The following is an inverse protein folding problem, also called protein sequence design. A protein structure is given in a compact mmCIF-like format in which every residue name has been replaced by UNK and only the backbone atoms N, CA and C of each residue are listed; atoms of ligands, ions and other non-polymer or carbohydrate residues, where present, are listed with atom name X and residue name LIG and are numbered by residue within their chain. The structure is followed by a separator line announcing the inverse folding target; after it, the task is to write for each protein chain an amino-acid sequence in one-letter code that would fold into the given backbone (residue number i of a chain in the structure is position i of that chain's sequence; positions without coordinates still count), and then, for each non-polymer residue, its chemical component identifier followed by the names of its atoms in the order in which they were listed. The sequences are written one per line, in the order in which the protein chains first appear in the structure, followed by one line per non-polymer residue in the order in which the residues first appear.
data_IF_667134689597
#
_entry.id   IF_667134689597
#
_cell.length_a   1.000
_cell.length_b   1.000
_cell.length_c   1.000
_cell.angle_alpha   90.00
_cell.angle_beta   90.00
_cell.angle_gamma   90.00
#
_symmetry.space_group_name_H-M   'P 1'
#
loop_
_entity.id
_entity.type
_entity.pdbx_description
1 polymer ?
#
# COMPACT_ATOMS: atom_id res chain seq x y z
N UNK A 1 1.20 11.56 15.62
CA UNK A 1 2.85 11.44 15.30
C UNK A 1 3.09 10.58 16.40
N UNK A 2 4.22 9.71 16.04
CA UNK A 2 5.10 8.89 16.73
C UNK A 2 6.39 9.23 17.32
N UNK A 3 6.89 8.78 18.57
CA UNK A 3 8.39 9.46 19.00
C UNK A 3 9.22 8.30 17.85
N UNK A 4 9.99 8.71 17.93
CA UNK A 4 10.92 8.16 16.90
C UNK A 4 12.52 8.37 16.79
N UNK A 5 13.56 7.54 15.95
CA UNK A 5 14.68 8.01 16.23
C UNK A 5 15.61 7.96 17.50
N UNK A 6 16.74 8.82 17.29
CA UNK A 6 18.17 8.28 18.45
C UNK A 6 17.52 9.43 19.50
N UNK A 7 17.11 8.56 20.85
CA UNK A 7 16.87 9.72 21.93
C UNK A 7 15.46 10.17 21.70
N UNK A 8 14.60 9.45 20.38
CA UNK A 8 12.76 9.97 20.55
C UNK A 8 12.70 11.51 20.31
N UNK A 9 13.80 12.00 18.91
CA UNK A 9 13.58 13.81 18.78
C UNK A 9 13.13 13.56 17.74
N UNK A 10 12.78 12.36 16.74
CA UNK A 10 12.24 12.45 15.50
C UNK A 10 10.80 12.16 15.73
N UNK A 11 9.69 12.72 15.10
CA UNK A 11 8.30 12.88 15.38
C UNK A 11 7.40 11.90 13.80
N UNK A 12 7.18 10.65 13.70
CA UNK A 12 6.76 10.01 12.44
C UNK A 12 5.34 10.17 12.01
N UNK A 13 5.27 10.49 11.24
CA UNK A 13 3.38 11.35 10.83
C UNK A 13 2.90 9.28 10.41
N UNK A 14 2.16 9.26 11.30
CA UNK A 14 1.38 7.88 11.36
C UNK A 14 0.11 7.66 11.29
N UNK A 15 -0.38 7.06 10.52
CA UNK A 15 -2.10 6.34 9.95
C UNK A 15 -2.46 5.42 10.91
N UNK A 16 -3.26 5.70 11.44
CA UNK A 16 -4.02 4.86 12.76
C UNK A 16 -5.51 4.65 12.20
N UNK A 17 -5.70 3.13 11.59
CA UNK A 17 -6.68 2.35 11.46
C UNK A 17 -7.21 1.35 12.40
N UNK A 18 -8.33 1.66 13.59
CA UNK A 18 -8.84 1.39 14.72
C UNK A 18 -10.31 0.83 14.58
N UNK A 19 -10.45 -0.21 15.11
CA UNK A 19 -12.08 -0.90 15.08
C UNK A 19 -12.25 -0.06 16.20
N UNK A 20 -14.14 -0.04 16.10
CA UNK A 20 -14.37 0.93 17.26
C UNK A 20 -14.65 0.25 18.63
N UNK A 21 -14.44 0.63 19.57
CA UNK A 21 -14.63 0.03 20.96
C UNK A 21 -13.29 -0.06 21.38
N UNK A 22 -12.79 -0.12 23.06
CA UNK A 22 -11.60 0.07 23.93
C UNK A 22 -10.62 -1.07 23.26
N UNK A 23 -10.68 -2.44 22.47
CA UNK A 23 -9.47 -2.98 22.56
C UNK A 23 -9.27 -3.95 23.89
N UNK A 24 -8.19 -4.52 24.14
CA UNK A 24 -6.90 -4.19 23.37
C UNK A 24 -7.23 -5.08 21.98
N UNK A 25 -6.79 -4.34 20.36
CA UNK A 25 -6.60 -5.03 19.36
C UNK A 25 -5.34 -5.57 18.94
N UNK A 26 -5.36 -6.60 18.55
CA UNK A 26 -4.59 -7.62 17.57
C UNK A 26 -3.68 -5.84 16.57
N UNK A 27 -2.12 -6.11 16.80
CA UNK A 27 -1.68 -5.17 15.57
C UNK A 27 -1.05 -5.76 14.47
N UNK A 28 -1.43 -4.85 13.47
CA UNK A 28 -0.52 -4.85 12.30
C UNK A 28 -0.12 -3.91 12.33
N UNK A 29 1.38 -3.69 12.04
CA UNK A 29 2.36 -2.57 12.02
C UNK A 29 2.89 -2.53 10.04
N UNK A 30 2.34 -2.00 9.65
CA UNK A 30 2.82 -1.71 8.30
C UNK A 30 3.60 -0.40 7.86
N UNK A 31 4.69 -1.21 6.88
CA UNK A 31 5.99 -0.22 6.13
C UNK A 31 5.72 0.02 4.69
N UNK A 32 5.87 1.46 4.77
CA UNK A 32 5.72 2.01 3.46
C UNK A 32 6.39 1.28 2.39
N UNK A 33 6.40 1.65 1.31
CA UNK A 33 7.87 1.17 0.24
C UNK A 33 8.35 2.87 -0.31
N UNK A 34 9.04 2.97 -0.97
CA UNK A 34 10.05 4.17 -1.48
C UNK A 34 9.78 4.41 -2.92
N UNK A 35 9.10 5.59 -3.90
CA UNK A 35 9.33 5.76 -4.91
C UNK A 35 10.34 6.43 -5.11
N UNK A 36 10.99 6.33 -6.62
CA UNK A 36 11.67 7.92 -7.11
C UNK A 36 11.47 8.72 -6.64
N UNK A 37 12.99 10.05 -6.77
CA UNK A 37 12.29 10.81 -6.81
C UNK A 37 12.85 11.49 -4.69
N UNK A 38 12.60 12.40 -4.03
CA UNK A 38 12.57 13.05 -2.99
C UNK A 38 11.33 12.57 -1.59
N UNK A 39 11.89 11.73 -0.81
CA UNK A 39 11.49 11.22 0.29
C UNK A 39 10.76 12.31 0.64
N UNK A 40 10.86 13.22 1.01
CA UNK A 40 10.32 14.57 1.54
C UNK A 40 8.53 14.92 1.03
N UNK A 41 8.69 14.86 -0.27
CA UNK A 41 7.90 15.06 -1.30
C UNK A 41 7.16 13.44 -1.32
N UNK A 42 7.13 12.36 -1.15
CA UNK A 42 6.27 11.54 -1.58
C UNK A 42 5.07 11.56 -0.26
N UNK A 43 3.77 11.38 -1.23
CA UNK A 43 2.69 11.61 -0.10
C UNK A 43 2.52 10.10 1.20
N UNK A 44 1.14 10.73 1.43
CA UNK A 44 1.22 9.72 2.97
C UNK A 44 0.73 8.42 2.35
N UNK A 45 1.39 6.92 2.64
CA UNK A 45 1.15 5.61 2.27
C UNK A 45 -0.17 5.46 3.37
N UNK A 46 -1.15 4.67 2.76
CA UNK A 46 -2.16 4.41 3.78
C UNK A 46 -2.65 2.72 3.45
N UNK A 47 -2.70 2.24 2.41
CA UNK A 47 -2.87 1.19 1.59
C UNK A 47 -4.34 0.70 2.40
N UNK A 48 -5.24 1.50 2.23
CA UNK A 48 -7.15 1.51 2.82
C UNK A 48 -7.40 0.13 2.79
N UNK A 49 -7.36 -0.70 1.20
CA UNK A 49 -7.69 -1.72 1.00
C UNK A 49 -7.08 -2.88 1.85
N UNK A 50 -5.83 -2.88 2.17
CA UNK A 50 -5.45 -3.89 3.38
C UNK A 50 -5.97 -3.40 4.37
N UNK A 51 -5.61 -2.09 5.08
CA UNK A 51 -6.30 -1.73 6.14
C UNK A 51 -7.79 -2.21 7.08
N UNK A 52 -8.37 -2.28 5.36
CA UNK A 52 -9.96 -2.41 5.52
C UNK A 52 -9.83 -4.39 6.41
N UNK A 53 -9.31 -4.51 5.43
CA UNK A 53 -9.41 -6.25 5.34
C UNK A 53 -8.57 -6.64 6.99
N UNK A 54 -8.17 -6.23 7.62
CA UNK A 54 -7.81 -6.58 8.83
C UNK A 54 -8.04 -5.48 10.11
N UNK A 55 -8.87 -4.16 9.85
CA UNK A 55 -9.67 -4.14 10.72
C UNK A 55 -11.04 -5.01 10.76
N UNK A 56 -11.71 -5.39 9.68
CA UNK A 56 -12.64 -6.38 9.54
C UNK A 56 -12.22 -7.23 10.58
N UNK A 57 -11.41 -7.95 10.71
CA UNK A 57 -10.62 -8.94 10.98
C UNK A 57 -10.39 -8.58 13.00
N UNK A 58 -11.08 -7.42 13.36
CA UNK A 58 -10.40 -6.74 14.60
C UNK A 58 -8.98 -6.03 14.89
N UNK A 59 -8.25 -6.24 13.86
CA UNK A 59 -7.14 -5.60 14.03
C UNK A 59 -7.22 -4.07 14.20
N UNK A 60 -6.24 -3.55 14.99
CA UNK A 60 -5.84 -1.93 14.29
C UNK A 60 -4.74 -1.77 14.25
N UNK A 61 -4.58 -0.98 12.99
CA UNK A 61 -3.93 -1.03 11.87
C UNK A 61 -2.58 0.44 12.04
N UNK A 62 -1.22 0.25 12.45
CA UNK A 62 -0.62 1.51 12.37
C UNK A 62 0.47 1.60 11.32
N UNK A 63 0.43 2.82 10.54
CA UNK A 63 1.00 3.14 9.54
C UNK A 63 1.92 3.78 9.63
N UNK A 64 3.21 4.42 10.32
CA UNK A 64 4.13 5.28 9.90
C UNK A 64 4.86 5.52 8.79
N UNK A 65 4.84 6.85 8.14
CA UNK A 65 5.68 7.25 7.69
C UNK A 65 7.24 7.33 8.56
N UNK A 66 7.85 6.46 7.72
CA UNK A 66 9.38 6.82 8.21
C UNK A 66 10.43 7.94 8.39
N UNK A 67 11.09 7.99 8.56
CA UNK A 67 12.05 9.77 9.11
C UNK A 67 11.91 10.14 8.01
N UNK A 68 12.10 11.37 7.30
CA UNK A 68 11.63 12.32 6.46
C UNK A 68 11.14 11.86 5.39
N UNK A 69 10.07 11.14 5.42
CA UNK A 69 9.13 10.90 4.68
C UNK A 69 7.71 11.63 4.97
N UNK A 70 6.90 12.16 3.80
CA UNK A 70 5.74 12.90 4.20
C UNK A 70 6.07 14.47 4.73
N UNK A 71 4.85 14.12 6.38
CA UNK A 71 4.99 15.18 7.11
C UNK A 71 6.05 14.72 8.58
N UNK A 72 6.47 13.45 8.22
CA UNK A 72 8.04 12.96 9.28
C UNK A 72 8.68 14.05 9.53
N UNK A 73 9.08 14.34 10.16
CA UNK A 73 10.61 15.20 10.83
C UNK A 73 11.74 14.42 10.98
N UNK A 74 13.28 14.62 11.19
CA UNK A 74 14.41 13.68 10.49
C UNK A 74 14.54 13.72 9.16
N UNK A 75 15.35 12.95 8.64
CA UNK A 75 15.42 13.13 7.19
C UNK A 75 16.50 11.47 6.71
N UNK A 76 15.74 11.07 5.41
CA UNK A 76 15.69 9.94 5.00
C UNK A 76 17.07 9.40 4.58
N UNK A 77 18.08 8.60 5.38
CA UNK A 77 19.46 7.72 5.00
C UNK A 77 19.30 6.87 3.92
N UNK A 78 20.02 7.28 2.84
CA UNK A 78 20.60 6.11 1.68
C UNK A 78 21.93 6.11 1.85
N UNK A 79 21.92 4.74 1.65
CA UNK A 79 23.57 3.92 1.81
C UNK A 79 23.75 3.09 0.71
N UNK A 80 23.08 3.58 -0.34
CA UNK A 80 23.51 3.00 -1.53
C UNK A 80 23.41 1.39 -1.87
N UNK A 81 24.98 1.06 -2.40
CA UNK A 81 24.99 0.08 -2.59
C UNK A 81 24.99 -1.18 -1.36
N UNK A 82 25.19 -0.55 0.19
CA UNK A 82 24.20 -1.56 1.71
C UNK A 82 23.40 -1.40 1.60
N UNK A 83 22.84 -2.92 1.18
CA UNK A 83 21.75 -3.51 1.08
C UNK A 83 20.85 -3.47 2.75
N UNK A 84 22.05 -3.82 3.47
CA UNK A 84 21.71 -4.47 4.86
C UNK A 84 22.20 -2.58 5.88
N UNK A 85 22.93 -1.71 5.63
CA UNK A 85 22.75 -0.54 5.94
C UNK A 85 21.16 0.18 6.06
N UNK A 86 20.80 0.29 4.20
CA UNK A 86 19.05 0.59 4.04
C UNK A 86 18.31 -0.25 4.86
N UNK A 87 18.05 -1.12 4.78
CA UNK A 87 17.16 -2.03 5.61
C UNK A 87 17.32 -2.05 7.37
N UNK A 88 18.19 -1.78 7.89
CA UNK A 88 18.64 -1.45 9.52
C UNK A 88 18.02 0.16 9.72
N UNK A 89 18.33 0.76 8.85
CA UNK A 89 18.20 1.89 8.83
C UNK A 89 16.76 2.34 8.87
N UNK A 90 15.95 1.46 8.54
CA UNK A 90 14.42 1.94 8.13
C UNK A 90 13.67 1.23 9.24
N UNK A 91 14.22 0.02 9.44
CA UNK A 91 13.88 -0.94 10.78
C UNK A 91 13.73 -0.45 12.29
N UNK A 92 14.72 1.23 12.29
CA UNK A 92 14.95 1.45 13.71
C UNK A 92 13.62 2.43 14.04
N UNK A 93 12.93 3.13 12.82
CA UNK A 93 11.68 3.28 13.08
C UNK A 93 11.05 2.88 13.46
N UNK A 94 10.61 1.75 12.79
CA UNK A 94 10.04 0.70 12.83
C UNK A 94 9.82 -0.12 14.53
N UNK A 95 10.92 -0.05 14.73
CA UNK A 95 10.92 -0.15 16.57
C UNK A 95 11.08 0.85 17.51
N UNK A 96 10.88 1.56 17.02
CA UNK A 96 10.25 2.90 18.07
C UNK A 96 8.92 3.27 18.08
N UNK A 97 8.37 2.62 16.49
CA UNK A 97 6.97 2.94 16.41
C UNK A 97 6.41 1.59 17.09
N UNK A 98 6.75 0.24 16.69
CA UNK A 98 6.47 -0.87 17.93
C UNK A 98 6.40 -0.52 19.41
N UNK A 99 7.50 0.02 20.12
CA UNK A 99 7.64 0.20 21.36
C UNK A 99 6.61 1.68 21.65
N UNK A 100 6.26 2.27 20.78
CA UNK A 100 5.28 3.37 21.26
C UNK A 100 3.36 2.71 21.09
N UNK A 101 3.37 1.89 20.34
CA UNK A 101 2.17 0.61 20.15
C UNK A 101 1.79 0.29 21.35
N UNK A 102 2.79 -0.40 21.69
CA UNK A 102 2.73 -1.36 22.91
C UNK A 102 2.28 -0.66 24.29
N UNK A 103 2.43 0.71 24.36
CA UNK A 103 2.04 1.38 25.74
C UNK A 103 1.02 1.91 24.95
N UNK A 104 -0.25 1.78 24.65
CA UNK A 104 -1.24 2.09 23.75
C UNK A 104 -2.33 1.23 24.57
N UNK A 105 -3.17 1.57 25.47
CA UNK A 105 -4.00 0.65 25.88
C UNK A 105 -5.19 0.04 24.72
N UNK A 106 -5.00 0.29 23.80
CA UNK A 106 -5.67 -0.18 22.68
C UNK A 106 -5.16 -1.39 22.17
N UNK A 107 -3.90 -1.79 22.27
CA UNK A 107 -2.84 -2.46 21.63
C UNK A 107 -2.74 -3.74 21.79
N UNK A 108 -2.93 -5.10 21.61
CA UNK A 108 -2.30 -6.21 22.41
C UNK A 108 -1.11 -6.17 22.37
N UNK A 109 0.23 -6.38 23.29
CA UNK A 109 1.10 -6.17 22.89
C UNK A 109 1.90 -8.01 22.41
N UNK A 110 1.17 -8.64 22.73
CA UNK A 110 1.11 -10.19 22.57
C UNK A 110 0.57 -10.36 21.27
N UNK A 111 -0.10 -10.28 20.27
CA UNK A 111 -0.28 -10.33 19.01
C UNK A 111 -0.40 -9.18 18.18
N UNK A 112 0.69 -9.31 17.63
CA UNK A 112 1.53 -8.25 16.69
C UNK A 112 1.92 -9.17 15.43
N UNK A 113 1.34 -8.41 14.49
CA UNK A 113 2.38 -9.03 12.83
C UNK A 113 3.17 -7.48 12.72
N UNK A 114 4.46 -7.80 11.94
CA UNK A 114 4.94 -6.49 10.95
C UNK A 114 4.67 -7.07 9.80
N UNK A 115 4.59 -5.81 8.73
CA UNK A 115 4.66 -5.97 7.53
C UNK A 115 4.92 -5.04 6.80
N UNK A 116 5.01 -5.48 5.43
CA UNK A 116 5.80 -4.16 4.34
C UNK A 116 5.82 -4.25 3.13
N UNK A 117 5.48 -3.45 2.26
CA UNK A 117 5.81 -3.40 0.58
C UNK A 117 7.32 -2.67 0.33
N UNK A 118 7.62 -3.41 -0.63
CA UNK A 118 9.25 -3.15 -1.25
C UNK A 118 9.75 -2.80 -0.24
N UNK A 119 10.62 -1.70 -0.42
CA UNK A 119 11.36 -1.42 0.73
C UNK A 119 11.13 -1.34 1.88
N UNK A 120 9.42 -1.20 2.47
CA UNK A 120 8.85 -1.97 3.52
C UNK A 120 8.85 -2.84 3.91
N UNK A 121 8.76 -3.90 2.77
CA UNK A 121 8.85 -5.23 2.75
C UNK A 121 10.33 -5.91 3.87
N UNK A 122 11.71 -5.40 3.12
CA UNK A 122 12.93 -5.64 3.75
C UNK A 122 13.12 -4.97 4.67
N UNK A 123 12.27 -3.84 4.90
CA UNK A 123 12.79 -3.20 6.52
C UNK A 123 11.90 -3.80 7.73
N UNK A 124 10.85 -4.84 7.22
CA UNK A 124 9.75 -5.23 8.31
C UNK A 124 10.89 -7.11 8.37
N UNK A 125 11.37 -7.56 7.83
CA UNK A 125 12.41 -8.47 7.55
C UNK A 125 13.67 -8.34 8.50
N UNK A 126 13.99 -6.89 8.34
CA UNK A 126 15.37 -6.47 8.87
C UNK A 126 14.96 -6.39 10.51
N UNK A 127 13.64 -5.85 11.01
CA UNK A 127 13.20 -5.63 11.91
C UNK A 127 13.49 -7.17 12.61
N UNK A 128 12.88 -7.65 12.56
CA UNK A 128 12.62 -9.47 12.35
C UNK A 128 13.49 -10.06 12.66
N UNK A 129 15.02 -9.56 12.26
CA UNK A 129 15.85 -10.23 13.32
C UNK A 129 16.23 -9.92 14.64
N UNK A 130 15.76 -9.19 14.61
CA UNK A 130 15.63 -8.83 16.43
C UNK A 130 14.57 -9.92 17.30
N UNK A 131 14.74 -10.20 18.43
CA UNK A 131 13.81 -10.35 19.53
C UNK A 131 13.09 -9.53 19.78
N UNK A 132 11.46 -9.94 19.22
CA UNK A 132 10.38 -9.21 19.07
C UNK A 132 9.40 -9.71 19.88
N UNK A 133 9.40 -9.46 21.23
CA UNK A 133 7.88 -10.37 22.44
C UNK A 133 6.86 -10.03 21.39
N UNK A 134 5.73 -10.73 21.46
CA UNK A 134 4.37 -10.87 20.95
C UNK A 134 4.55 -10.23 19.83
N UNK A 135 5.46 -10.20 18.68
CA UNK A 135 5.30 -10.11 17.36
C UNK A 135 5.18 -11.61 16.81
N UNK A 136 4.17 -12.21 16.58
CA UNK A 136 3.88 -13.57 15.82
C UNK A 136 4.28 -14.20 14.34
N UNK A 137 4.58 -12.84 13.28
CA UNK A 137 4.35 -13.47 12.14
C UNK A 137 5.04 -11.70 11.29
N UNK A 138 5.60 -12.16 9.84
CA UNK A 138 6.33 -11.02 8.95
C UNK A 138 5.34 -11.17 8.13
N UNK A 139 4.76 -10.28 7.62
CA UNK A 139 4.25 -10.65 5.79
C UNK A 139 4.84 -9.27 5.32
N UNK A 140 5.32 -10.12 4.17
CA UNK A 140 6.34 -9.42 3.34
C UNK A 140 5.94 -9.29 1.74
N UNK A 141 5.23 -8.27 1.11
CA UNK A 141 4.77 -8.02 0.12
C UNK A 141 5.48 -7.65 -1.22
N UNK A 142 6.70 -8.28 -1.91
CA UNK A 142 7.12 -7.31 -2.43
C UNK A 142 8.71 -6.99 -2.39
N UNK A 143 8.85 -7.76 -0.72
CA UNK A 143 10.25 -6.60 -0.50
C UNK A 143 11.96 -6.80 -0.91
N UNK A 144 12.11 -5.83 -1.29
CA UNK A 144 13.24 -5.51 -1.35
C UNK A 144 13.06 -4.12 -1.73
N UNK A 145 14.42 -3.56 -2.24
CA UNK A 145 15.26 -2.56 -2.51
C UNK A 145 16.03 -2.33 -3.83
N UNK A 146 15.59 -1.91 -4.72
CA UNK A 146 16.40 -1.59 -6.53
C UNK A 146 17.23 0.04 -6.06
N UNK A 147 18.35 -0.43 -6.38
CA UNK A 147 19.17 0.92 -6.25
C UNK A 147 20.13 0.99 -8.01
N UNK A 148 19.62 1.99 -8.41
CA UNK A 148 20.40 2.31 -9.55
C UNK A 148 21.49 2.71 -9.93
N UNK A 149 22.76 2.19 -9.54
CA UNK A 149 23.87 2.75 -9.25
C UNK A 149 24.87 2.24 -9.76
N UNK A 150 25.92 2.73 -10.34
CA UNK A 150 26.98 2.13 -11.25
C UNK A 150 27.62 1.48 -10.28
N UNK A 151 28.13 0.00 -11.05
CA UNK A 151 28.89 -0.95 -10.53
C UNK A 151 28.13 -1.23 -9.30
N UNK A 152 27.02 -1.12 -9.04
CA UNK A 152 26.92 -2.16 -7.95
C UNK A 152 25.74 -3.44 -8.27
N UNK A 153 26.42 -4.14 -8.13
CA UNK A 153 25.59 -5.63 -8.20
C UNK A 153 24.49 -5.60 -6.66
N UNK A 154 23.40 -4.73 -7.10
CA UNK A 154 22.23 -4.57 -6.20
C UNK A 154 21.35 -5.74 -5.52
N UNK A 155 21.30 -6.41 -7.08
CA UNK A 155 20.74 -7.72 -6.63
C UNK A 155 21.37 -9.24 -5.92
N UNK A 156 22.74 -8.89 -5.96
CA UNK A 156 23.29 -9.94 -5.12
C UNK A 156 23.79 -9.62 -3.82
N UNK A 157 24.10 -7.68 -3.42
CA UNK A 157 23.90 -7.44 -2.34
C UNK A 157 22.71 -7.56 -1.58
N UNK A 158 21.07 -7.76 -2.11
CA UNK A 158 19.94 -7.66 -1.57
C UNK A 158 19.87 -9.21 -1.32
N UNK A 159 20.07 -10.51 -2.53
CA UNK A 159 20.16 -11.75 -1.86
C UNK A 159 21.22 -11.82 -0.58
N UNK A 160 22.48 -11.51 -0.47
CA UNK A 160 23.45 -11.61 0.80
C UNK A 160 22.74 -10.77 1.88
N UNK A 161 22.06 -9.38 2.13
CA UNK A 161 21.02 -9.07 2.58
C UNK A 161 19.97 -9.91 3.14
N UNK A 162 19.66 -10.67 2.49
CA UNK A 162 18.70 -11.52 2.67
C UNK A 162 18.83 -12.64 3.46
N UNK A 163 20.29 -13.46 2.87
CA UNK A 163 20.72 -14.78 3.77
C UNK A 163 21.13 -14.51 5.05
N UNK A 164 21.54 -12.81 5.58
CA UNK A 164 21.79 -12.32 7.10
C UNK A 164 20.36 -12.03 7.42
N UNK A 165 19.78 -11.96 6.57
CA UNK A 165 17.72 -11.80 7.44
C UNK A 165 17.74 -12.98 8.15
N UNK A 166 18.00 -13.99 6.78
CA UNK A 166 17.19 -15.22 7.48
C UNK A 166 18.38 -16.15 8.67
N UNK A 167 19.96 -15.73 8.65
CA UNK A 167 20.36 -16.26 10.07
C UNK A 167 19.89 -15.78 11.30
N UNK A 168 19.25 -14.61 11.37
CA UNK A 168 19.25 -13.90 12.64
C UNK A 168 17.25 -13.86 12.60
N UNK A 169 16.62 -14.41 12.10
CA UNK A 169 15.28 -14.38 11.37
C UNK A 169 14.83 -15.35 12.65
N UNK A 170 13.97 -15.78 13.66
CA UNK A 170 13.21 -16.23 14.31
C UNK A 170 11.59 -16.05 14.47
N UNK A 171 10.66 -15.33 13.38
CA UNK A 171 9.94 -14.95 13.43
C UNK A 171 9.17 -15.53 12.28
N UNK A 172 7.97 -16.82 11.98
CA UNK A 172 7.65 -17.20 10.52
C UNK A 172 7.46 -16.04 10.17
N UNK A 173 7.51 -16.28 8.60
CA UNK A 173 6.95 -15.19 7.59
C UNK A 173 6.35 -15.67 6.33
N UNK A 174 5.31 -14.75 5.73
CA UNK A 174 5.14 -15.23 4.53
C UNK A 174 5.13 -14.12 3.76
N UNK A 175 5.85 -14.64 2.34
CA UNK A 175 6.23 -13.73 1.16
C UNK A 175 5.55 -13.73 -0.04
N UNK A 176 4.94 -12.27 -0.65
CA UNK A 176 4.19 -12.60 -2.03
C UNK A 176 4.94 -11.55 -2.72
N UNK A 177 5.14 -12.73 -4.11
CA UNK A 177 5.44 -11.67 -5.33
C UNK A 177 4.84 -12.24 -6.63
N UNK A 178 4.50 -11.90 -7.54
CA UNK A 178 3.70 -11.38 -8.83
C UNK A 178 5.09 -11.94 -9.51
N UNK A 179 4.39 -12.54 -11.19
CA UNK A 179 4.98 -12.62 -11.99
C UNK A 179 5.19 -11.61 -12.56
N UNK A 180 4.53 -10.69 -12.47
CA UNK A 180 5.30 -9.39 -13.90
C UNK A 180 5.39 -8.21 -12.72
N UNK A 181 6.27 -8.46 -11.32
CA UNK A 181 6.43 -7.25 -10.96
C UNK A 181 7.88 -6.31 -11.17
N UNK A 182 8.02 -5.07 -11.73
CA UNK A 182 8.67 -4.65 -12.69
C UNK A 182 10.15 -4.38 -11.72
N UNK A 183 10.17 -5.01 -10.26
CA UNK A 183 11.19 -4.45 -9.17
C UNK A 183 11.74 -6.01 -9.39
N UNK A 184 10.86 -7.02 -8.90
CA UNK A 184 11.71 -8.31 -8.16
C UNK A 184 10.73 -9.54 -9.00
N UNK A 185 12.15 -9.71 -9.91
CA UNK A 185 11.11 -10.95 -11.15
C UNK A 185 11.42 -12.05 -10.59
N UNK A 186 10.65 -13.11 -10.78
CA UNK A 186 10.19 -14.46 -10.42
C UNK A 186 11.47 -15.11 -9.74
N UNK A 187 12.82 -15.49 -10.98
CA UNK A 187 14.32 -15.75 -10.58
C UNK A 187 14.83 -14.68 -9.54
N UNK A 188 14.61 -13.48 -9.48
CA UNK A 188 15.25 -12.74 -8.20
C UNK A 188 14.23 -13.02 -6.60
N UNK A 189 12.86 -12.97 -7.05
CA UNK A 189 12.11 -13.15 -5.41
C UNK A 189 12.15 -14.73 -5.25
N UNK A 190 12.56 -15.53 -6.15
CA UNK A 190 13.03 -17.57 -5.52
C UNK A 190 14.76 -16.94 -5.12
N UNK A 191 15.53 -16.08 -5.96
CA UNK A 191 16.61 -16.19 -5.17
C UNK A 191 17.00 -15.45 -3.68
N UNK A 192 15.85 -14.67 -3.44
CA UNK A 192 16.35 -13.98 -2.28
C UNK A 192 15.71 -14.86 -1.02
N UNK A 193 14.21 -15.29 -1.73
CA UNK A 193 13.50 -16.74 -0.05
C UNK A 193 14.59 -17.74 -0.29
N UNK A 194 15.61 -18.07 -1.48
CA UNK A 194 16.32 -19.75 -0.81
C UNK A 194 17.87 -18.67 -0.08
N UNK A 195 17.90 -17.43 -0.50
CA UNK A 195 18.97 -16.83 0.40
C UNK A 195 18.54 -16.69 2.17
N UNK A 196 17.36 -16.25 2.24
CA UNK A 196 16.73 -16.31 3.24
C UNK A 196 16.64 -17.88 4.26
N UNK A 197 16.07 -18.74 3.27
CA UNK A 197 15.71 -19.95 4.37
C UNK A 197 16.65 -20.81 4.54
N UNK A 198 18.01 -20.68 3.53
CA UNK A 198 18.84 -21.60 3.53
C UNK A 198 20.20 -20.99 4.60
N UNK A 199 19.75 -19.87 4.97
CA UNK A 199 20.63 -19.52 6.47
C UNK A 199 19.38 -19.65 7.72
N UNK A 200 18.29 -20.59 7.70
CA UNK A 200 17.52 -20.76 8.45
C UNK A 200 16.38 -19.78 9.21
N UNK A 201 16.33 -19.10 8.17
CA UNK A 201 15.14 -18.07 8.04
C UNK A 201 13.69 -18.96 7.88
N UNK A 202 12.19 -18.46 8.34
CA UNK A 202 11.24 -19.40 8.26
C UNK A 202 10.57 -18.37 7.31
N UNK A 203 10.00 -19.02 6.47
CA UNK A 203 9.21 -18.58 5.51
C UNK A 203 8.30 -19.44 4.05
N UNK A 204 7.13 -18.99 4.02
CA UNK A 204 6.31 -19.60 2.83
C UNK A 204 6.22 -18.66 2.02
N UNK A 205 6.83 -18.96 0.70
CA UNK A 205 6.40 -18.28 0.04
C UNK A 205 5.13 -18.78 -1.52
N UNK A 206 4.26 -17.33 -1.28
CA UNK A 206 3.17 -17.11 -2.16
C UNK A 206 3.61 -16.21 -3.47
N UNK A 207 4.40 -17.18 -4.38
CA UNK A 207 4.62 -17.06 -5.75
C UNK A 207 3.33 -17.06 -6.93
N UNK A 208 2.53 -15.79 -7.20
CA UNK A 208 1.61 -15.58 -7.84
C UNK A 208 1.52 -15.35 -8.96
N UNK A 209 0.53 -15.10 -10.52
CA UNK A 209 0.84 -14.94 -11.48
C UNK A 209 1.21 -13.32 -11.70
N UNK A 210 0.68 -12.78 -13.35
CA UNK A 210 0.53 -11.26 -13.54
C UNK A 210 -0.71 -10.71 -12.75
N UNK A 211 -0.22 -9.57 -12.10
CA UNK A 211 -1.14 -8.76 -11.79
C UNK A 211 -1.69 -7.29 -12.68
N UNK A 212 -2.82 -7.44 -13.51
CA UNK A 212 -2.69 -6.08 -14.34
C UNK A 212 -1.48 -5.81 -15.16
N UNK A 213 -1.09 -4.30 -15.05
CA UNK A 213 0.17 -3.77 -15.63
C UNK A 213 1.80 -4.47 -14.79
N UNK A 214 1.89 -4.69 -13.62
CA UNK A 214 2.50 -4.71 -12.75
C UNK A 214 2.23 -4.87 -11.38
N UNK A 215 2.63 -6.67 -11.21
CA UNK A 215 2.28 -6.60 -9.60
C UNK A 215 2.74 -5.86 -8.30
N UNK A 216 3.91 -5.69 -8.71
CA UNK A 216 4.49 -4.83 -7.29
C UNK A 216 3.00 -3.83 -7.02
N UNK A 217 2.10 -3.49 -7.60
CA UNK A 217 0.86 -2.62 -6.97
C UNK A 217 -0.04 -3.23 -6.38
N UNK A 218 -0.04 -4.62 -6.47
CA UNK A 218 -0.82 -5.68 -5.71
C UNK A 218 -1.37 -5.29 -4.24
N UNK A 219 -0.77 -5.22 -3.50
CA UNK A 219 -1.40 -4.68 -2.23
C UNK A 219 -2.14 -3.42 -2.10
N UNK A 220 -1.36 -2.47 -3.09
CA UNK A 220 -2.26 -1.05 -2.72
C UNK A 220 -3.71 -1.09 -3.71
N UNK A 221 -4.03 -2.02 -4.51
CA UNK A 221 -5.07 -2.68 -5.23
C UNK A 221 -6.15 -2.78 -4.59
N UNK A 222 -7.49 -2.59 -4.62
CA UNK A 222 -8.93 -2.96 -4.71
C UNK A 222 -9.08 -4.73 -4.61
N UNK A 223 -8.54 -4.67 -6.25
CA UNK A 223 -8.36 -6.24 -6.87
C UNK A 223 -7.38 -7.19 -6.36
N UNK A 224 -6.62 -6.50 -5.65
CA UNK A 224 -5.79 -7.31 -5.18
C UNK A 224 -5.59 -8.11 -4.05
N UNK A 225 -7.10 -7.50 -3.03
CA UNK A 225 -7.19 -8.17 -1.73
C UNK A 225 -7.63 -9.96 -2.64
N UNK A 226 -8.43 -9.86 -3.63
CA UNK A 226 -8.64 -11.18 -3.82
C UNK A 226 -7.38 -12.23 -3.73
N UNK A 227 -6.01 -12.02 -4.33
CA UNK A 227 -5.10 -12.29 -4.52
C UNK A 227 -4.25 -12.69 -3.48
N UNK A 228 -4.08 -11.61 -2.39
CA UNK A 228 -2.71 -12.13 -1.45
C UNK A 228 -3.88 -12.13 0.03
N UNK A 229 -4.89 -11.86 0.16
CA UNK A 229 -5.68 -12.39 1.15
C UNK A 229 -5.96 -13.57 1.54
N UNK A 230 -6.18 -14.45 1.14
CA UNK A 230 -6.48 -15.99 1.39
C UNK A 230 -5.45 -16.95 2.31
N UNK A 231 -3.72 -16.83 1.21
CA UNK A 231 -2.89 -17.15 2.07
C UNK A 231 -2.39 -16.07 3.06
N UNK A 232 -2.39 -15.21 3.49
CA UNK A 232 -2.23 -14.50 4.61
C UNK A 232 -3.22 -14.93 5.81
N UNK A 233 -4.79 -15.24 5.56
CA UNK A 233 -5.36 -15.78 6.27
C UNK A 233 -4.70 -17.31 7.13
N UNK A 234 -4.76 -18.02 5.90
CA UNK A 234 -3.80 -19.87 6.30
C UNK A 234 -2.77 -19.20 7.21
N UNK A 235 -1.73 -18.25 6.77
CA UNK A 235 -0.73 -17.89 7.39
C UNK A 235 -1.04 -17.10 8.98
N UNK A 236 -1.51 -16.20 8.99
CA UNK A 236 -2.21 -15.42 10.52
C UNK A 236 -2.75 -16.74 11.35
N UNK A 237 -3.67 -17.69 10.46
CA UNK A 237 -4.40 -18.91 11.53
C UNK A 237 -3.34 -19.18 12.13
N UNK A 238 -2.63 -19.55 11.04
CA UNK A 238 -1.04 -21.14 11.96
C UNK A 238 -0.21 -20.23 12.39
N UNK A 239 0.18 -18.74 13.07
CA UNK A 239 0.72 -18.11 13.94
C UNK A 239 -0.38 -17.83 15.12
N UNK A 240 -1.87 -17.80 14.78
CA UNK A 240 -2.45 -18.02 16.19
C UNK A 240 -3.11 -16.34 16.43
N UNK A 241 -3.30 -15.89 15.17
CA UNK A 241 -3.48 -14.49 14.71
C UNK A 241 -5.11 -14.68 14.35
N UNK A 242 -6.06 -13.69 14.64
CA UNK A 242 -7.68 -13.77 14.03
C UNK A 242 -7.53 -13.63 13.13
N UNK A 243 -8.79 -14.12 12.11
CA UNK A 243 -9.01 -14.36 10.83
C UNK A 243 -10.75 -14.54 10.51
N UNK A 244 -11.34 -14.14 11.58
CA UNK A 244 -12.73 -14.10 11.54
C UNK A 244 -12.85 -12.74 11.33
N UNK A 245 -13.96 -11.95 10.70
CA UNK A 245 -14.24 -10.97 10.27
C UNK A 245 -15.23 -10.63 11.72
N UNK A 246 -15.21 -10.03 12.18
CA UNK A 246 -16.36 -9.32 13.35
C UNK A 246 -16.33 -8.04 13.56
N UNK A 247 -16.11 -7.18 12.54
CA UNK A 247 -16.18 -5.79 12.53
C UNK A 247 -17.07 -5.86 10.98
N UNK A 248 -17.91 -5.01 11.03
CA UNK A 248 -18.37 -4.42 9.47
C UNK A 248 -17.82 -3.51 9.32
N UNK A 249 -17.26 -3.28 8.39
CA UNK A 249 -16.36 -1.64 7.81
C UNK A 249 -17.35 -2.21 6.34
N UNK A 250 -17.76 -0.78 5.96
CA UNK A 250 -18.54 -0.54 4.43
C UNK A 250 -17.37 -0.05 3.57
N UNK A 251 -17.90 -0.66 2.28
CA UNK A 251 -16.83 -0.51 1.36
C UNK A 251 -17.54 1.03 0.97
N UNK A 252 -16.17 1.40 0.69
CA UNK A 252 -16.61 3.13 0.16
C UNK A 252 -17.80 3.01 -1.09
N UNK A 253 -19.00 3.86 -0.66
CA UNK A 253 -19.86 3.88 -1.59
C UNK A 253 -19.42 4.79 -2.99
N UNK A 254 -19.99 3.75 -3.75
CA UNK A 254 -19.34 4.27 -5.46
C UNK A 254 -20.93 5.12 -5.59
N UNK A 255 -20.95 5.75 -6.45
CA UNK A 255 -21.34 6.84 -7.21
C UNK A 255 -22.90 5.89 -7.87
N UNK A 256 -24.10 5.91 -7.68
CA UNK A 256 -25.05 4.83 -8.14
C UNK A 256 -24.60 5.21 -9.87
N UNK A 257 -24.88 4.03 -10.70
CA UNK A 257 -25.28 3.99 -11.95
C UNK A 257 -25.87 5.13 -12.37
N UNK A 258 -26.56 6.06 -13.66
CA UNK A 258 -27.53 6.94 -14.41
C UNK A 258 -28.17 6.21 -15.53
N UNK A 259 -27.16 5.41 -16.00
CA UNK A 259 -27.89 5.01 -17.19
C UNK A 259 -27.82 6.10 -18.20
N UNK A 260 -26.84 7.54 -18.24
CA UNK A 260 -27.03 8.57 -19.12
C UNK A 260 -26.24 8.24 -19.89
N UNK A 261 -25.34 7.44 -20.71
CA UNK A 261 -25.18 7.07 -21.58
C UNK A 261 -24.79 5.98 -21.49
N UNK A 262 -23.93 5.00 -23.02
CA UNK A 262 -23.03 3.77 -22.98
C UNK A 262 -21.70 4.36 -22.38
N UNK A 263 -20.94 3.67 -21.88
CA UNK A 263 -19.54 4.06 -21.39
C UNK A 263 -18.61 4.51 -22.72
N UNK A 264 -18.64 3.66 -23.60
CA UNK A 264 -18.21 3.45 -24.71
C UNK A 264 -18.49 4.37 -26.03
N UNK A 265 -19.79 5.52 -25.64
CA UNK A 265 -20.00 6.13 -26.47
C UNK A 265 -19.07 7.56 -25.74
N UNK A 266 -18.34 7.64 -26.73
CA UNK A 266 -17.30 9.04 -26.72
C UNK A 266 -17.71 10.20 -27.09
N UNK A 267 -18.70 10.08 -27.79
CA UNK A 267 -19.47 11.41 -28.68
C UNK A 267 -20.26 11.61 -27.51
N UNK A 268 -21.27 11.22 -26.39
CA UNK A 268 -22.19 11.36 -25.58
C UNK A 268 -21.40 12.47 -24.19
N UNK A 269 -19.93 11.99 -24.46
CA UNK A 269 -19.57 12.45 -22.91
C UNK A 269 -19.35 14.07 -23.17
N UNK A 270 -20.02 14.87 -21.94
CA UNK A 270 -20.25 16.40 -22.19
C UNK A 270 -19.09 17.19 -21.68
N UNK A 271 -18.85 18.09 -22.56
CA UNK A 271 -18.03 19.17 -22.34
C UNK A 271 -17.08 18.76 -23.50
N UNK A 272 -16.26 17.71 -23.52
CA UNK A 272 -14.84 17.58 -24.26
C UNK A 272 -14.94 17.66 -25.62
N UNK A 273 -13.78 18.21 -25.80
CA UNK A 273 -13.56 18.66 -27.25
C UNK A 273 -12.61 17.66 -27.81
N UNK A 274 -12.05 17.76 -28.58
CA UNK A 274 -11.54 16.64 -29.55
C UNK A 274 -10.09 15.86 -28.38
N UNK A 275 -9.24 16.98 -27.93
CA UNK A 275 -8.37 16.17 -26.80
C UNK A 275 -8.97 15.62 -26.11
N UNK A 276 -10.27 16.03 -25.38
CA UNK A 276 -10.72 15.37 -24.37
C UNK A 276 -11.55 14.10 -24.23
N UNK A 277 -11.88 13.94 -25.95
CA UNK A 277 -12.49 12.64 -26.38
C UNK A 277 -11.29 11.66 -26.41
N UNK A 278 -10.33 12.11 -27.12
CA UNK A 278 -8.94 11.50 -27.18
C UNK A 278 -8.41 10.77 -25.91
N UNK A 279 -8.85 12.12 -24.83
CA UNK A 279 -8.07 11.81 -23.17
C UNK A 279 -9.18 10.46 -22.93
N UNK A 280 -10.48 10.48 -23.28
CA UNK A 280 -11.44 9.27 -22.66
C UNK A 280 -11.25 8.35 -23.65
N UNK A 281 -10.77 8.26 -24.35
CA UNK A 281 -10.62 6.56 -25.56
C UNK A 281 -9.48 6.20 -24.95
N UNK A 282 -8.32 7.03 -23.92
CA UNK A 282 -7.44 5.93 -23.52
C UNK A 282 -7.92 5.96 -22.04
N UNK A 283 -8.63 6.79 -21.33
CA UNK A 283 -9.64 6.05 -20.13
C UNK A 283 -10.23 4.74 -20.17
N UNK A 284 -10.96 4.21 -21.15
CA UNK A 284 -11.56 3.26 -21.38
C UNK A 284 -10.59 2.25 -21.27
N UNK A 285 -9.36 2.29 -21.68
CA UNK A 285 -8.16 1.00 -21.73
C UNK A 285 -7.66 0.78 -20.80
N UNK A 286 -7.88 1.72 -19.50
CA UNK A 286 -7.17 1.88 -18.02
C UNK A 286 -7.49 0.62 -17.13
N UNK A 287 -6.81 0.26 -15.96
CA UNK A 287 -7.77 -0.67 -15.36
C UNK A 287 -8.37 -0.04 -14.12
N UNK A 288 -9.48 -1.00 -13.82
CA UNK A 288 -10.01 -0.62 -12.73
C UNK A 288 -8.91 -1.42 -10.94
N UNK A 289 -9.37 -0.19 -10.15
CA UNK A 289 -10.30 0.73 -10.28
C UNK A 289 -9.58 2.50 -10.46
N UNK A 290 -10.70 2.55 -11.50
CA UNK A 290 -10.43 4.16 -12.21
C UNK A 290 -11.62 5.19 -12.10
N UNK A 291 -11.70 6.26 -12.52
CA UNK A 291 -12.32 7.13 -12.64
C UNK A 291 -11.98 8.11 -13.65
N UNK A 292 -12.93 9.31 -14.50
CA UNK A 292 -13.49 9.95 -15.18
C UNK A 292 -14.02 11.54 -14.80
N UNK A 293 -13.31 12.45 -14.15
CA UNK A 293 -14.28 13.53 -14.19
C UNK A 293 -14.22 14.43 -15.22
N UNK A 294 -14.85 15.18 -14.92
CA UNK A 294 -15.15 16.48 -16.36
C UNK A 294 -16.01 17.84 -15.70
N UNK A 295 -15.82 18.71 -16.23
CA UNK A 295 -16.24 19.77 -15.95
C UNK A 295 -16.80 21.05 -16.80
N UNK A 296 -18.14 21.86 -17.27
CA UNK A 296 -18.69 22.76 -18.10
C UNK A 296 -17.65 23.58 -18.62
N UNK A 297 -16.73 23.48 -17.96
CA UNK A 297 -15.71 24.37 -18.73
C UNK A 297 -14.77 23.84 -20.20
N UNK A 298 -14.96 22.43 -19.98
CA UNK A 298 -14.14 21.47 -21.30
C UNK A 298 -13.23 21.06 -20.43
N UNK A 299 -12.88 21.29 -19.18
CA UNK A 299 -11.95 20.37 -17.98
C UNK A 299 -12.25 19.65 -17.38
N UNK A 300 -10.94 18.45 -17.80
CA UNK A 300 -11.07 17.38 -17.43
C UNK A 300 -9.89 16.40 -16.46
N UNK A 301 -10.31 15.12 -16.34
CA UNK A 301 -9.35 14.73 -15.21
C UNK A 301 -9.50 13.36 -14.98
N UNK A 302 -8.86 12.30 -15.21
CA UNK A 302 -8.91 10.83 -14.56
C UNK A 302 -7.82 10.05 -13.92
N UNK A 303 -8.02 9.08 -13.09
CA UNK A 303 -6.86 8.34 -12.64
C UNK A 303 -6.97 7.08 -12.27
N UNK A 304 -6.56 6.52 -12.00
CA UNK A 304 -6.29 4.45 -12.26
C UNK A 304 -5.48 4.18 -11.19
N UNK A 305 -6.49 2.52 -10.70
CA UNK A 305 -5.55 2.12 -9.69
C UNK A 305 -5.44 2.95 -8.42
N UNK A 306 -4.40 2.39 -7.57
CA UNK A 306 -4.96 2.97 -6.05
C UNK A 306 -5.42 3.38 -4.99
N UNK A 307 -5.27 4.47 -4.31
CA UNK A 307 -6.35 5.02 -3.32
C UNK A 307 -7.40 5.55 -3.96
N UNK A 308 -8.23 5.68 -3.60
CA UNK A 308 -9.57 7.12 -4.47
C UNK A 308 -9.38 7.64 -5.86
N UNK A 309 -9.79 6.43 -6.78
CA UNK A 309 -9.46 6.92 -8.20
C UNK A 309 -10.58 7.76 -8.57
N UNK A 310 -11.73 8.29 -8.22
CA UNK A 310 -12.74 9.30 -7.91
C UNK A 310 -12.02 10.59 -7.19
N UNK A 311 -11.74 10.43 -6.15
CA UNK A 311 -10.95 12.22 -5.63
C UNK A 311 -9.42 12.12 -6.59
N UNK A 312 -8.84 11.56 -6.96
CA UNK A 312 -8.01 11.79 -7.78
C UNK A 312 -8.23 12.67 -9.30
N UNK A 313 -9.44 12.19 -9.87
CA UNK A 313 -9.46 12.49 -10.81
C UNK A 313 -10.39 13.49 -10.89
N UNK A 314 -11.08 13.78 -9.62
CA UNK A 314 -11.97 14.85 -9.38
C UNK A 314 -10.89 16.38 -9.48
N UNK A 315 -9.54 16.00 -8.74
CA UNK A 315 -8.73 17.00 -7.94
C UNK A 315 -7.68 17.38 -9.33
N UNK A 316 -7.58 16.27 -10.33
CA UNK A 316 -6.92 16.61 -11.53
C UNK A 316 -7.42 17.41 -12.37
N UNK A 317 -8.89 16.95 -12.51
CA UNK A 317 -9.71 17.98 -13.46
C UNK A 317 -10.18 19.74 -12.95
N UNK A 318 -10.24 19.93 -11.31
CA UNK A 318 -10.51 20.93 -10.73
C UNK A 318 -9.36 22.18 -10.80
N UNK A 319 -7.83 21.26 -11.26
CA UNK A 319 -6.61 22.27 -11.19
C UNK A 319 -7.14 22.67 -12.46
N UNK A 320 -7.19 22.54 -13.18
CA UNK A 320 -7.60 23.00 -14.72
C UNK A 320 -9.12 23.77 -14.79
N UNK A 321 -9.69 23.64 -13.95
CA UNK A 321 -11.44 23.89 -14.10
C UNK A 321 -11.22 25.31 -13.03
N UNK A 322 -11.89 26.53 -13.51
CA UNK A 322 -12.65 27.43 -12.81
C UNK A 322 -14.36 27.02 -12.12
N UNK A 323 -14.70 25.79 -12.83
CA UNK A 323 -15.77 25.37 -12.67
C UNK A 323 -15.88 24.32 -11.93
N UNK A 324 -16.94 24.00 -10.95
CA UNK A 324 -16.87 22.12 -10.67
C UNK A 324 -16.72 21.24 -11.15
N UNK A 325 -15.65 20.36 -10.77
CA UNK A 325 -15.38 19.26 -11.66
C UNK A 325 -16.61 17.85 -11.08
N UNK A 326 -17.05 17.44 -11.78
CA UNK A 326 -17.78 16.05 -11.47
C UNK A 326 -17.14 14.71 -12.07
N UNK A 327 -17.83 13.47 -11.58
CA UNK A 327 -17.81 12.53 -12.07
C UNK A 327 -18.61 12.11 -13.16
N UNK A 328 -17.96 11.45 -14.34
CA UNK A 328 -18.50 10.88 -15.13
C UNK A 328 -18.90 9.72 -15.24
N UNK A 329 -17.39 8.85 -15.24
CA UNK A 329 -17.42 7.47 -15.28
C UNK A 329 -16.74 6.97 -14.33
N UNK A 330 -16.82 6.14 -13.15
CA UNK A 330 -16.02 5.20 -12.11
C UNK A 330 -16.13 3.86 -12.66
N UNK A 331 -15.36 3.20 -12.31
CA UNK A 331 -14.72 1.59 -13.26
C UNK A 331 -15.53 1.35 -14.37
N UNK A 332 -16.58 0.55 -14.46
CA UNK A 332 -17.50 0.54 -15.57
C UNK A 332 -18.82 1.11 -15.95
N UNK A 333 -18.96 1.93 -14.99
CA UNK A 333 -20.28 2.31 -14.51
C UNK A 333 -19.95 4.25 -15.34
N UNK A 334 -20.86 4.91 -15.87
CA UNK A 334 -21.40 5.98 -16.26
C UNK A 334 -22.30 6.73 -15.05
N UNK A 335 -21.84 7.65 -14.39
CA UNK A 335 -22.38 8.15 -13.32
C UNK A 335 -23.11 9.61 -13.20
N UNK A 336 -22.93 10.14 -14.40
CA UNK A 336 -23.26 11.69 -14.94
C UNK A 336 -24.66 11.68 -14.39
N UNK A 337 -25.05 12.76 -13.61
CA UNK A 337 -26.40 13.00 -13.53
C UNK A 337 -27.48 13.39 -14.30
N UNK A 338 -26.98 14.02 -15.56
CA UNK A 338 -28.01 14.51 -16.33
C UNK A 338 -28.20 15.70 -15.80
N UNK A 339 -28.72 16.69 -16.75
CA UNK A 339 -29.77 17.46 -16.45
C UNK A 339 -30.79 17.46 -15.48
N UNK A 340 -31.51 16.17 -14.97
CA UNK A 340 -32.70 16.35 -14.34
C UNK A 340 -32.52 16.13 -12.79
N UNK A 341 -30.94 16.46 -12.76
CA UNK A 341 -30.57 16.82 -11.01
C UNK A 341 -30.69 18.21 -9.99
N UNK A 342 -30.63 18.86 -11.35
CA UNK A 342 -31.01 20.47 -10.89
C UNK A 342 -32.46 20.96 -10.48
N UNK A 343 -33.30 20.32 -10.50
CA UNK A 343 -34.65 20.94 -10.20
C UNK A 343 -35.26 20.34 -9.19
N UNK A 344 -34.29 20.25 -8.01
CA UNK A 344 -34.80 19.66 -6.43
C UNK A 344 -34.65 20.14 -5.48
N UNK A 345 -34.65 21.55 -5.86
CA UNK A 345 -34.71 22.64 -4.26
C UNK A 345 -35.12 23.56 -4.65
N UNK A 346 -36.89 23.36 -4.26
CA UNK A 346 -37.85 24.75 -4.00
C UNK A 346 -39.24 23.85 -3.04
#
# INVERSE_FOLDING_TARGET
MVPAGDGLRELLETTVFRPAGPGPFPLLLMNHGKQAGPARLQARERFIYMATEFVRRGYAVMLPMRAGFARSTGAYRDFGCDMLGNAQGQARDMLAALAYARRQSWVDPQRIVVAGQSYGGMAALALATRVLPGVRGVLNFAGGLRVDMPGCDWQGALAKTFATFGAYNHIPSLWLYGANDAYFSPALAQRLFRSFTGSGGQAQLLAYGPFKRDAHLTLGSRDGVAVWLPATERFLQKIGMPVRQVYRVADAPSPPATHFAQQDDIAAVPYLEEQGRAAYRVFLEKTAPRAFALSASGAWGWAEEGESPDVRALASCQRRSSLPCQLYSVDESVVWPGASAVGGAQ
#
